data_IF_881241108989
#
_entry.id   IF_881241108989
#
_cell.length_a   1.000
_cell.length_b   1.000
_cell.length_c   1.000
_cell.angle_alpha   90.00
_cell.angle_beta   90.00
_cell.angle_gamma   90.00
#
_symmetry.space_group_name_H-M   'P 1'
#
loop_
_entity.id
_entity.type
_entity.pdbx_description
1 polymer ?
#
# COMPACT_ATOMS: atom_id res chain seq x y z
N UNK A 1 12.52 11.08 12.87
CA UNK A 1 12.32 9.85 13.25
C UNK A 1 14.01 9.76 13.82
N UNK A 2 14.19 9.39 15.15
CA UNK A 2 15.35 8.80 15.48
C UNK A 2 16.16 7.99 15.32
N UNK A 3 17.54 7.77 15.14
CA UNK A 3 17.84 6.60 15.02
C UNK A 3 17.61 5.55 15.74
N UNK A 4 17.25 5.49 17.21
CA UNK A 4 16.33 4.65 17.78
C UNK A 4 15.49 4.00 17.54
N UNK A 5 14.65 5.04 17.53
CA UNK A 5 13.11 4.62 16.47
C UNK A 5 13.42 3.73 15.31
N UNK A 6 14.05 4.02 14.59
CA UNK A 6 14.57 3.38 13.15
C UNK A 6 15.21 1.85 13.78
N UNK A 7 15.96 1.61 14.52
CA UNK A 7 16.68 0.50 14.92
C UNK A 7 15.65 -0.37 15.54
N UNK A 8 14.35 0.08 16.36
CA UNK A 8 13.62 -0.48 16.49
C UNK A 8 12.33 -0.92 15.75
N UNK A 9 12.11 -0.33 14.68
CA UNK A 9 11.39 -0.76 13.51
C UNK A 9 12.07 -1.54 12.53
N UNK A 10 13.50 -1.52 12.39
CA UNK A 10 14.04 -2.66 11.69
C UNK A 10 14.21 -4.04 12.29
N UNK A 11 14.25 -4.02 13.52
CA UNK A 11 14.46 -4.82 14.59
C UNK A 11 13.20 -6.20 14.50
N UNK A 12 11.94 -4.55 14.79
CA UNK A 12 10.79 -5.97 14.58
C UNK A 12 10.20 -6.66 13.14
N UNK A 13 10.88 -5.50 11.94
CA UNK A 13 10.24 -6.31 10.87
C UNK A 13 11.26 -7.33 10.69
N UNK A 14 12.11 -7.58 11.27
CA UNK A 14 13.30 -8.72 11.10
C UNK A 14 12.79 -9.94 11.96
N UNK A 15 12.07 -9.92 13.08
CA UNK A 15 11.52 -10.69 13.73
C UNK A 15 10.17 -11.42 13.30
N UNK A 16 9.77 -10.35 12.76
CA UNK A 16 8.61 -10.47 11.93
C UNK A 16 8.75 -11.39 10.56
N UNK A 17 9.72 -11.33 9.78
CA UNK A 17 10.03 -12.14 8.37
C UNK A 17 11.03 -13.26 9.09
N UNK A 18 11.35 -13.62 10.32
CA UNK A 18 12.28 -14.56 11.01
C UNK A 18 11.00 -15.69 11.19
N UNK A 19 9.70 -15.14 11.41
CA UNK A 19 8.47 -16.24 12.07
C UNK A 19 8.43 -16.91 11.02
N UNK A 20 8.63 -18.24 11.79
CA UNK A 20 8.69 -19.99 10.92
C UNK A 20 7.33 -20.24 10.89
N UNK A 21 7.06 -20.82 9.73
CA UNK A 21 5.61 -21.43 9.24
C UNK A 21 4.75 -22.23 10.43
N UNK A 22 3.65 -21.86 11.00
CA UNK A 22 3.50 -22.38 11.93
C UNK A 22 2.70 -24.03 12.15
N UNK A 23 1.86 -23.93 10.13
CA UNK A 23 2.00 -25.27 9.58
C UNK A 23 1.79 -25.38 7.95
N UNK A 24 1.68 -26.10 7.17
CA UNK A 24 2.32 -26.80 6.19
C UNK A 24 1.67 -25.82 5.63
N UNK A 25 0.01 -25.12 5.46
CA UNK A 25 -0.46 -24.08 5.02
C UNK A 25 0.56 -23.15 4.36
N UNK A 26 0.97 -22.27 5.16
CA UNK A 26 1.67 -21.36 4.94
C UNK A 26 3.19 -21.45 4.76
N UNK A 27 3.61 -23.05 4.71
CA UNK A 27 4.99 -23.29 3.83
C UNK A 27 4.48 -23.11 2.28
N UNK A 28 3.18 -23.69 1.89
CA UNK A 28 2.51 -23.92 0.77
C UNK A 28 2.69 -22.46 0.09
N UNK A 29 1.95 -21.57 0.71
CA UNK A 29 1.14 -20.64 0.30
C UNK A 29 3.06 -19.53 -0.08
N UNK A 30 3.75 -19.66 0.68
CA UNK A 30 4.98 -18.96 0.78
C UNK A 30 6.02 -19.63 -0.54
N UNK A 31 5.82 -20.61 -0.98
CA UNK A 31 6.48 -21.89 -1.73
C UNK A 31 5.66 -21.46 -3.40
N UNK A 32 4.70 -21.31 -3.34
CA UNK A 32 3.61 -20.60 -4.33
C UNK A 32 4.03 -19.59 -5.41
N UNK A 33 3.84 -18.81 -4.00
CA UNK A 33 3.85 -18.04 -4.71
C UNK A 33 5.01 -17.33 -5.89
N UNK A 34 6.46 -17.94 -5.14
CA UNK A 34 8.04 -18.12 -6.15
C UNK A 34 7.03 -19.01 -7.40
N UNK A 35 6.29 -19.95 -7.10
CA UNK A 35 6.18 -21.05 -8.34
C UNK A 35 5.55 -20.17 -9.35
N UNK A 36 4.27 -18.98 -9.20
CA UNK A 36 3.44 -18.81 -9.96
C UNK A 36 3.94 -17.13 -10.55
N UNK A 37 4.79 -16.48 -9.36
CA UNK A 37 5.34 -15.23 -10.11
C UNK A 37 6.52 -15.91 -10.84
N UNK A 38 6.76 -16.87 -10.93
CA UNK A 38 8.09 -17.94 -11.86
C UNK A 38 9.74 -16.64 -11.06
N UNK A 39 9.26 -16.48 -10.19
CA UNK A 39 10.68 -15.97 -9.22
C UNK A 39 11.64 -16.85 -8.89
N UNK A 40 10.91 -17.62 -8.39
CA UNK A 40 11.50 -19.22 -7.42
C UNK A 40 12.83 -18.90 -6.47
N UNK A 41 12.73 -18.08 -6.01
CA UNK A 41 13.12 -17.17 -4.76
C UNK A 41 12.58 -17.76 -3.33
N UNK A 42 12.93 -19.09 -2.96
CA UNK A 42 12.89 -20.13 -2.15
C UNK A 42 13.79 -19.48 -0.52
N UNK A 43 14.20 -18.51 -0.97
CA UNK A 43 15.51 -17.88 0.30
C UNK A 43 15.38 -16.24 0.13
N UNK A 44 14.07 -15.73 -0.13
CA UNK A 44 13.97 -14.23 -0.23
C UNK A 44 13.60 -13.90 1.54
N UNK A 45 12.99 -14.71 2.11
CA UNK A 45 12.94 -13.94 3.69
C UNK A 45 14.59 -13.88 4.19
N UNK A 46 15.81 -14.75 3.70
CA UNK A 46 16.75 -14.49 3.76
C UNK A 46 17.64 -13.62 3.59
N UNK A 47 17.48 -13.19 2.49
CA UNK A 47 17.83 -12.34 1.49
C UNK A 47 17.60 -10.40 2.06
N UNK A 48 16.27 -10.76 2.06
CA UNK A 48 15.63 -9.92 2.50
C UNK A 48 16.28 -9.20 4.07
N UNK A 49 16.24 -9.93 5.10
CA UNK A 49 16.61 -10.06 6.40
C UNK A 49 17.86 -9.45 6.61
N UNK A 50 19.26 -9.93 5.41
CA UNK A 50 20.01 -9.80 4.85
C UNK A 50 20.20 -8.24 4.34
N UNK A 51 19.05 -7.67 3.25
CA UNK A 51 19.22 -6.41 3.09
C UNK A 51 18.57 -5.27 4.32
N UNK A 52 17.70 -6.02 4.76
CA UNK A 52 17.30 -4.79 6.00
C UNK A 52 18.48 -4.84 7.41
N UNK A 53 19.17 -5.78 7.52
CA UNK A 53 20.80 -5.30 8.64
C UNK A 53 21.91 -4.36 7.86
N UNK A 54 21.61 -4.23 6.88
CA UNK A 54 22.39 -3.05 6.03
C UNK A 54 21.99 -2.27 5.29
N UNK A 55 20.64 -1.89 5.90
CA UNK A 55 19.79 -0.59 5.50
C UNK A 55 20.28 0.50 6.43
N UNK A 56 20.46 1.53 6.08
CA UNK A 56 20.73 2.68 7.19
C UNK A 56 19.24 3.88 7.02
N UNK A 57 19.24 4.39 8.04
CA UNK A 57 18.47 5.12 8.18
C UNK A 57 18.02 6.56 6.89
N UNK A 58 19.41 6.89 6.73
CA UNK A 58 20.08 7.60 5.88
C UNK A 58 19.53 7.32 3.95
N UNK A 59 19.36 6.34 3.79
CA UNK A 59 19.38 5.11 2.47
C UNK A 59 17.64 5.30 2.40
N UNK A 60 16.99 4.96 3.70
CA UNK A 60 15.69 4.90 3.90
C UNK A 60 14.81 6.56 2.88
N UNK A 61 15.07 7.44 3.94
CA UNK A 61 14.74 8.52 3.93
C UNK A 61 15.18 9.56 2.38
N UNK A 62 16.34 8.73 1.65
CA UNK A 62 16.53 9.45 0.18
C UNK A 62 15.95 8.28 -0.71
N UNK A 63 16.12 7.57 -0.48
CA UNK A 63 14.51 6.42 -1.63
C UNK A 63 13.51 6.62 -1.17
N UNK A 64 12.98 7.15 0.06
CA UNK A 64 11.54 7.86 0.24
C UNK A 64 11.25 9.13 -0.78
N UNK A 65 12.42 10.02 -0.36
CA UNK A 65 12.35 11.13 -1.07
C UNK A 65 12.39 11.17 -2.60
N UNK A 66 13.16 10.18 -3.16
CA UNK A 66 13.38 10.03 -4.57
C UNK A 66 11.99 9.13 -5.27
N UNK A 67 11.25 8.67 -4.77
CA UNK A 67 10.04 8.18 -4.82
C UNK A 67 8.92 9.17 -4.64
N UNK A 68 8.85 10.27 -4.02
CA UNK A 68 7.90 11.31 -3.33
C UNK A 68 7.58 12.19 -4.45
N UNK A 69 8.61 12.79 -5.44
CA UNK A 69 9.17 13.77 -5.92
C UNK A 69 8.55 13.43 -7.24
N UNK A 70 9.09 14.56 -8.60
CA UNK A 70 8.71 14.24 -9.53
C UNK A 70 8.16 13.36 -10.38
N UNK A 71 8.74 12.76 -10.07
CA UNK A 71 8.89 10.76 -10.64
C UNK A 71 7.82 10.40 -10.03
N UNK A 72 6.82 10.39 -9.40
CA UNK A 72 6.19 9.75 -8.25
C UNK A 72 5.22 9.19 -9.67
N UNK A 73 4.48 7.57 -8.99
CA UNK A 73 3.63 6.97 -10.10
C UNK A 73 2.33 7.14 -8.66
N UNK A 74 0.98 7.70 -9.03
CA UNK A 74 0.17 8.11 -8.06
C UNK A 74 -1.20 7.68 -8.94
N UNK A 75 -2.17 6.40 -8.92
CA UNK A 75 -2.67 5.88 -8.81
C UNK A 75 -4.33 6.51 -7.74
N UNK A 76 -5.19 7.46 -7.84
CA UNK A 76 -6.00 7.13 -7.10
C UNK A 76 -8.21 6.82 -7.62
N UNK A 77 -8.37 5.82 -6.72
CA UNK A 77 -10.19 5.32 -7.01
C UNK A 77 -10.23 5.91 -5.89
N UNK A 78 -11.62 6.93 -6.53
CA UNK A 78 -12.65 6.78 -5.63
C UNK A 78 -13.57 6.62 -5.87
N UNK A 79 -14.39 6.26 -5.08
CA UNK A 79 -15.85 5.76 -5.16
C UNK A 79 -16.37 6.86 -3.77
N UNK A 80 -17.77 7.13 -4.59
CA UNK A 80 -18.83 8.01 -4.33
C UNK A 80 -19.99 7.40 -4.11
N UNK A 81 -20.27 8.09 -2.74
CA UNK A 81 -21.67 7.23 -1.89
C UNK A 81 -23.04 7.63 -2.95
N UNK A 82 -23.72 6.69 -2.70
CA UNK A 82 -24.98 6.92 -2.82
C UNK A 82 -26.10 7.56 -1.96
N UNK A 83 -27.10 9.03 -2.20
CA UNK A 83 -28.10 8.83 -1.11
C UNK A 83 -28.36 10.03 -0.76
N UNK A 84 -29.46 10.51 0.30
CA UNK A 84 -29.61 11.61 0.76
C UNK A 84 -28.51 12.60 1.30
N UNK A 85 -27.98 12.00 1.81
CA UNK A 85 -26.31 12.73 2.26
C UNK A 85 -25.21 13.29 1.12
N UNK A 86 -25.53 12.59 -0.03
CA UNK A 86 -24.64 12.98 -0.78
C UNK A 86 -25.79 13.76 -2.04
N UNK A 87 -26.79 13.80 -1.45
CA UNK A 87 -27.58 15.16 -2.41
C UNK A 87 -28.37 14.09 -4.00
N UNK A 88 -28.12 12.52 -3.84
CA UNK A 88 -29.37 12.37 -4.57
C UNK A 88 -30.40 12.27 -4.42
N UNK A 89 -31.32 11.77 -5.51
CA UNK A 89 -32.58 11.52 -4.95
C UNK A 89 -33.33 10.37 -4.07
N UNK A 90 -34.53 10.93 -3.45
CA UNK A 90 -34.52 8.99 -2.34
C UNK A 90 -35.00 8.05 -3.53
N UNK A 91 -34.72 6.77 -3.10
CA UNK A 91 -35.64 5.81 -3.21
C UNK A 91 -36.45 5.53 -1.73
N UNK A 92 -37.07 4.56 -1.95
CA UNK A 92 -37.88 4.17 -0.96
C UNK A 92 -37.25 3.15 0.02
N UNK A 93 -36.85 3.94 0.77
CA UNK A 93 -36.18 3.08 1.66
C UNK A 93 -36.53 1.88 2.95
N UNK A 94 -36.90 0.62 3.04
CA UNK A 94 -37.55 0.18 4.19
C UNK A 94 -36.42 -0.01 5.07
N UNK A 95 -36.18 0.56 5.73
CA UNK A 95 -35.64 0.30 7.26
C UNK A 95 -35.49 1.55 8.19
N UNK A 96 -36.21 1.52 8.94
CA UNK A 96 -35.90 2.59 10.01
C UNK A 96 -34.43 1.55 10.97
N UNK A 97 -33.59 2.39 10.89
CA UNK A 97 -32.28 2.39 11.77
C UNK A 97 -32.03 3.42 12.49
N UNK A 98 -32.17 3.32 14.11
CA UNK A 98 -31.95 4.26 15.01
C UNK A 98 -30.17 4.15 15.08
N UNK A 99 -29.71 5.33 14.90
CA UNK A 99 -28.48 5.74 15.40
C UNK A 99 -27.64 6.31 16.31
N UNK A 100 -26.52 5.37 16.84
CA UNK A 100 -26.59 5.60 18.45
C UNK A 100 -25.59 6.89 18.61
N UNK A 101 -25.95 7.50 19.51
CA UNK A 101 -25.62 9.00 20.02
C UNK A 101 -24.28 8.96 20.13
N UNK A 102 -22.83 9.16 19.61
CA UNK A 102 -21.46 9.22 19.86
C UNK A 102 -20.85 10.31 20.20
N UNK A 103 -20.79 10.80 21.57
CA UNK A 103 -21.24 11.57 22.63
C UNK A 103 -19.32 12.29 22.94
N UNK A 104 -18.83 12.22 21.86
CA UNK A 104 -17.14 13.29 21.47
C UNK A 104 -17.03 12.94 19.94
N UNK A 105 -16.92 14.69 19.59
CA UNK A 105 -16.46 14.49 18.41
C UNK A 105 -15.49 14.93 18.20
N UNK A 106 -14.48 14.07 17.08
CA UNK A 106 -12.99 14.64 17.30
C UNK A 106 -12.68 15.82 16.72
N UNK A 107 -11.59 16.12 17.45
CA UNK A 107 -11.17 17.86 17.22
C UNK A 107 -10.00 17.91 15.98
N UNK A 108 -10.28 17.79 14.53
CA UNK A 108 -9.91 17.62 13.17
C UNK A 108 -8.96 18.62 12.95
N UNK A 109 -8.30 19.00 13.42
CA UNK A 109 -7.25 20.09 12.92
C UNK A 109 -6.55 20.19 10.95
N UNK A 110 -7.18 20.78 10.41
CA UNK A 110 -7.07 20.54 8.63
C UNK A 110 -5.82 21.60 8.31
N UNK A 111 -4.84 20.70 8.01
CA UNK A 111 -4.04 21.14 7.10
C UNK A 111 -4.38 21.59 5.57
N UNK A 112 -3.46 22.67 5.43
CA UNK A 112 -3.52 22.71 3.39
C UNK A 112 -3.14 21.84 3.12
N UNK A 113 -4.20 21.48 1.87
CA UNK A 113 -3.72 20.77 1.38
C UNK A 113 -2.46 20.95 0.38
N UNK A 114 -1.44 20.02 -0.35
CA UNK A 114 -0.48 19.92 -1.09
C UNK A 114 -1.14 20.11 -2.46
N UNK A 115 -0.95 21.02 -3.17
CA UNK A 115 -1.33 21.35 -4.42
C UNK A 115 -0.81 20.28 -5.48
N UNK A 116 -2.16 19.97 -5.86
CA UNK A 116 -2.32 18.56 -6.64
C UNK A 116 -2.20 18.97 -8.41
N UNK A 117 -0.99 19.44 -8.96
CA UNK A 117 -1.18 19.98 -10.38
C UNK A 117 -1.30 18.31 -11.28
N UNK A 118 -1.32 18.41 -12.65
CA UNK A 118 -1.83 17.91 -13.65
C UNK A 118 -2.33 15.78 -13.44
N UNK A 119 -3.54 16.05 -12.71
CA UNK A 119 -4.22 15.19 -12.66
C UNK A 119 -5.35 14.68 -13.79
N UNK A 120 -5.26 13.40 -14.64
CA UNK A 120 -5.82 13.24 -15.76
C UNK A 120 -7.14 12.44 -14.78
N UNK A 121 -7.97 12.96 -14.98
CA UNK A 121 -9.44 11.33 -14.93
C UNK A 121 -9.46 10.46 -15.78
N UNK A 122 -9.51 9.37 -15.29
CA UNK A 122 -9.52 8.39 -16.07
C UNK A 122 -10.69 7.91 -16.06
N UNK A 123 -11.46 8.17 -17.63
CA UNK A 123 -13.20 7.80 -18.07
C UNK A 123 -13.02 6.46 -18.48
N UNK A 124 -11.89 6.08 -19.00
CA UNK A 124 -11.96 4.87 -19.96
C UNK A 124 -10.49 4.08 -19.88
N UNK A 125 -10.55 2.71 -18.85
CA UNK A 125 -9.48 2.17 -18.21
C UNK A 125 -8.83 1.38 -19.39
N UNK A 126 -9.52 1.30 -20.33
CA UNK A 126 -8.87 0.94 -21.80
C UNK A 126 -7.89 1.31 -22.69
N UNK A 127 -8.53 2.46 -22.88
CA UNK A 127 -7.45 3.81 -23.53
C UNK A 127 -6.72 4.00 -22.81
N UNK A 128 -6.98 4.33 -21.27
CA UNK A 128 -5.49 4.85 -20.26
C UNK A 128 -4.57 3.56 -20.37
N UNK A 129 -5.14 2.07 -20.19
CA UNK A 129 -3.83 1.26 -20.06
C UNK A 129 -3.08 0.89 -21.63
N UNK A 130 -3.73 1.02 -22.75
CA UNK A 130 -3.81 1.05 -23.42
C UNK A 130 -2.56 2.12 -24.54
N UNK A 131 -2.18 3.32 -23.58
CA UNK A 131 -0.85 4.08 -23.50
C UNK A 131 -0.34 3.97 -22.68
N UNK A 132 -0.55 3.16 -21.85
CA UNK A 132 0.87 3.10 -20.64
C UNK A 132 1.65 1.84 -21.34
N UNK A 133 3.13 2.26 -21.31
CA UNK A 133 4.25 1.23 -20.90
C UNK A 133 4.35 0.31 -19.60
N UNK A 134 4.11 -1.13 -20.58
CA UNK A 134 4.22 -2.43 -19.24
C UNK A 134 5.22 -2.52 -19.01
N UNK A 135 5.57 -2.45 -17.69
CA UNK A 135 6.69 -3.09 -17.20
C UNK A 135 7.26 -4.42 -17.46
N UNK A 136 8.86 -4.70 -17.78
CA UNK A 136 9.73 -5.55 -18.28
C UNK A 136 8.54 -7.28 -17.27
N UNK A 137 8.68 -8.26 -17.68
CA UNK A 137 8.58 -9.20 -16.72
C UNK A 137 10.09 -9.83 -15.97
N UNK A 138 10.03 -9.65 -14.83
CA UNK A 138 11.06 -9.60 -13.58
C UNK A 138 10.76 -11.50 -13.70
N UNK A 139 12.17 -11.95 -14.18
CA UNK A 139 12.27 -13.11 -14.27
C UNK A 139 13.95 -13.08 -13.35
N UNK A 140 14.19 -13.55 -11.84
CA UNK A 140 15.17 -13.44 -11.42
C UNK A 140 16.12 -15.26 -12.12
N UNK A 141 17.01 -14.73 -12.91
CA UNK A 141 17.85 -15.59 -13.16
C UNK A 141 19.06 -15.47 -12.19
N UNK A 142 19.16 -17.17 -11.97
CA UNK A 142 20.33 -17.46 -11.32
C UNK A 142 21.81 -17.57 -12.04
#
# INVERSE_FOLDING_TARGET
>A
MTEESFKTQVTALIKLKECEDSHLGEEVDRNWIEVVTQQYLFDRLVREIDALKSLSQSELVDWFQMHRHKERKVLSVHVVGFGVHEGDAEVPSLSNVHSPSSNEIPQLTFFDPSSLTDITCIKNIKVYTSALNVLPYHKILK
#
